data_IF_674873434658
#
_entry.id   IF_674873434658
#
_cell.length_a   1.000
_cell.length_b   1.000
_cell.length_c   1.000
_cell.angle_alpha   90.00
_cell.angle_beta   90.00
_cell.angle_gamma   90.00
#
_symmetry.space_group_name_H-M   'P 1'
#
loop_
_entity.id
_entity.type
_entity.pdbx_description
1 polymer ?
#
# COMPACT_ATOMS: atom_id res chain seq x y z
N UNK A 1 5.02 7.39 -11.65
CA UNK A 1 4.14 8.53 -12.52
C UNK A 1 3.49 9.09 -11.88
N UNK A 2 2.44 10.34 -11.98
CA UNK A 2 1.91 11.49 -10.95
C UNK A 2 0.37 11.79 -11.76
N UNK A 3 -0.89 11.59 -10.68
CA UNK A 3 -2.17 11.81 -11.68
C UNK A 3 -2.27 13.03 -10.48
N UNK A 4 -2.78 14.20 -10.82
CA UNK A 4 -3.37 15.48 -10.53
C UNK A 4 -4.72 15.49 -10.39
N UNK A 5 -5.57 16.26 -9.55
CA UNK A 5 -6.46 16.77 -9.35
C UNK A 5 -7.16 17.79 -8.78
N UNK A 6 -8.32 18.87 -8.63
CA UNK A 6 -8.47 19.90 -8.00
C UNK A 6 -7.77 19.66 -6.58
N UNK A 7 -7.97 18.86 -5.44
CA UNK A 7 -7.84 18.95 -4.48
C UNK A 7 -6.76 18.04 -4.11
N UNK A 8 -5.73 17.33 -4.84
CA UNK A 8 -4.29 16.83 -4.61
C UNK A 8 -3.56 16.20 -5.98
N UNK A 9 -2.72 15.86 -5.62
CA UNK A 9 -1.37 15.10 -6.42
C UNK A 9 -1.42 14.30 -5.45
N UNK A 10 -1.03 12.77 -6.58
CA UNK A 10 -0.55 11.43 -6.67
C UNK A 10 0.48 11.20 -6.81
N UNK A 11 1.14 10.70 -6.34
CA UNK A 11 3.02 10.26 -7.05
C UNK A 11 2.56 8.91 -6.94
N UNK A 12 2.86 8.14 -7.97
CA UNK A 12 3.57 6.53 -8.16
C UNK A 12 4.55 6.36 -8.41
N UNK A 13 5.22 5.37 -7.57
CA UNK A 13 6.63 4.67 -7.68
C UNK A 13 6.68 2.79 -8.33
N UNK A 14 7.14 2.80 -9.07
CA UNK A 14 7.39 0.96 -9.07
C UNK A 14 8.44 0.53 -9.38
N UNK A 15 8.14 -0.88 -9.41
CA UNK A 15 9.77 -1.60 -9.70
C UNK A 15 10.13 -1.84 -11.22
N UNK A 16 11.33 -2.44 -10.78
CA UNK A 16 11.45 -2.73 -12.59
C UNK A 16 10.36 -3.73 -12.97
N UNK A 17 9.42 -4.55 -12.70
CA UNK A 17 8.53 -5.20 -13.10
C UNK A 17 7.72 -4.37 -12.98
N UNK A 18 7.07 -3.22 -12.94
CA UNK A 18 6.06 -2.77 -13.00
C UNK A 18 4.98 -3.09 -11.79
N UNK A 19 5.45 -3.37 -10.42
CA UNK A 19 4.75 -3.29 -9.67
C UNK A 19 4.90 -1.81 -8.65
N UNK A 20 3.54 -1.91 -8.28
CA UNK A 20 3.49 -0.36 -7.65
C UNK A 20 4.48 -0.67 -6.25
N UNK A 21 5.11 0.24 -5.78
CA UNK A 21 5.94 0.46 -4.76
C UNK A 21 5.28 1.44 -3.70
N UNK A 22 4.64 1.91 -3.94
CA UNK A 22 4.29 3.90 -3.17
C UNK A 22 3.68 4.06 -3.89
N UNK A 23 2.06 4.95 -2.92
CA UNK A 23 1.57 5.93 -3.81
C UNK A 23 1.47 7.08 -2.39
N UNK A 24 1.52 8.34 -3.09
CA UNK A 24 1.72 9.38 -1.91
C UNK A 24 1.11 10.50 -2.63
N UNK A 25 0.04 10.71 -1.83
CA UNK A 25 -1.15 11.54 -1.78
C UNK A 25 -0.37 13.33 -1.22
N UNK A 26 -0.49 14.31 -2.07
CA UNK A 26 0.08 15.85 -1.56
C UNK A 26 -0.96 16.47 -1.92
N UNK A 27 -2.05 17.07 -0.89
CA UNK A 27 -3.14 17.70 -1.16
C UNK A 27 -2.25 19.13 -1.74
N UNK A 28 -3.41 19.85 -2.63
CA UNK A 28 -3.39 21.20 -3.02
C UNK A 28 -4.26 22.11 -2.00
N UNK A 29 -3.80 23.53 -1.90
CA UNK A 29 -4.17 24.46 -1.30
C UNK A 29 -5.71 24.41 -1.27
N UNK A 30 -6.60 24.08 -2.41
CA UNK A 30 -8.21 23.89 -2.69
C UNK A 30 -8.34 22.56 -1.48
N UNK A 31 -7.51 21.50 -1.65
CA UNK A 31 -7.72 19.99 -1.45
C UNK A 31 -7.61 20.04 0.47
N UNK A 32 -6.54 20.57 1.16
CA UNK A 32 -6.21 20.71 2.29
C UNK A 32 -7.81 22.12 3.07
N UNK A 33 -8.52 22.56 2.28
CA UNK A 33 -9.45 23.45 2.67
C UNK A 33 -10.77 22.51 3.00
N UNK A 34 -10.50 21.24 1.74
CA UNK A 34 -11.66 20.32 2.10
C UNK A 34 -11.58 19.23 2.89
N UNK A 35 -10.25 19.22 3.91
CA UNK A 35 -9.91 18.35 4.96
C UNK A 35 -8.93 16.72 3.98
N UNK A 36 -8.65 17.24 2.92
CA UNK A 36 -7.71 16.12 2.59
C UNK A 36 -6.63 16.53 3.49
N UNK A 37 -5.85 15.58 3.77
CA UNK A 37 -4.70 15.33 4.16
C UNK A 37 -3.61 14.20 2.93
N UNK A 38 -2.29 14.72 3.46
CA UNK A 38 -1.20 14.10 2.81
C UNK A 38 -1.32 12.40 3.45
N UNK A 39 -1.10 11.52 2.48
CA UNK A 39 -0.80 10.07 2.84
C UNK A 39 -0.09 9.27 2.21
N UNK A 40 0.62 8.64 2.75
CA UNK A 40 1.66 7.36 2.18
C UNK A 40 1.27 5.87 2.28
N UNK A 41 1.45 5.52 0.92
CA UNK A 41 1.02 3.77 1.44
C UNK A 41 2.03 3.09 0.27
N UNK A 42 3.22 2.56 1.07
CA UNK A 42 3.74 1.41 0.70
C UNK A 42 4.05 -0.30 0.50
N UNK A 43 4.20 -0.61 -0.05
CA UNK A 43 4.22 -2.15 -0.67
C UNK A 43 5.54 -2.57 -0.87
N UNK A 44 5.00 -3.87 -0.07
CA UNK A 44 6.63 -4.90 -0.66
C UNK A 44 6.36 -5.81 -0.70
N UNK A 45 7.04 -6.78 -1.92
CA UNK A 45 6.79 -7.86 -2.42
C UNK A 45 7.95 -9.29 -2.13
N UNK A 46 7.52 -10.09 -2.57
CA UNK A 46 8.48 -11.44 -2.75
C UNK A 46 9.34 -11.52 -3.63
N UNK A 47 10.02 -12.09 -4.08
CA UNK A 47 10.95 -12.91 -5.22
C UNK A 47 10.13 -13.28 -6.34
N UNK A 48 8.94 -13.91 -5.63
CA UNK A 48 8.40 -14.49 -6.74
C UNK A 48 6.97 -13.86 -7.35
N UNK A 49 6.89 -12.08 -7.11
CA UNK A 49 5.70 -10.82 -7.02
C UNK A 49 4.82 -10.72 -6.33
N UNK A 50 4.70 -12.15 -5.32
CA UNK A 50 3.30 -11.74 -4.22
C UNK A 50 3.96 -10.33 -3.06
N UNK A 51 2.19 -9.91 -2.66
CA UNK A 51 2.34 -8.88 -2.08
C UNK A 51 2.90 -9.41 -0.73
N UNK A 52 3.90 -9.08 -0.26
CA UNK A 52 3.91 -9.43 1.43
C UNK A 52 3.78 -8.89 2.67
N UNK A 53 3.69 -7.04 2.43
CA UNK A 53 3.38 -5.85 3.01
C UNK A 53 2.55 -4.97 2.68
N UNK A 54 1.66 -4.40 3.20
CA UNK A 54 1.02 -3.06 2.98
C UNK A 54 1.51 -2.04 4.24
N UNK A 55 1.90 -0.75 3.80
CA UNK A 55 1.92 -0.05 5.02
C UNK A 55 1.18 0.98 4.77
N UNK A 56 0.10 1.50 5.86
CA UNK A 56 -0.35 2.96 5.84
C UNK A 56 0.00 3.74 7.00
N UNK A 57 -0.45 4.85 7.24
CA UNK A 57 -0.61 5.81 8.31
C UNK A 57 -0.98 5.10 9.58
N UNK A 58 -1.74 4.02 9.04
CA UNK A 58 -2.64 3.57 10.83
C UNK A 58 -2.06 1.78 10.72
N UNK A 59 -0.82 1.78 10.38
CA UNK A 59 -0.02 0.47 10.45
C UNK A 59 0.00 -0.02 9.45
N UNK A 60 0.37 -1.74 9.18
CA UNK A 60 0.47 -2.74 8.28
C UNK A 60 -0.01 -3.50 8.70
N UNK A 61 -0.22 -4.14 7.07
CA UNK A 61 -0.76 -5.57 6.98
C UNK A 61 0.51 -6.48 6.39
N UNK A 62 0.99 -7.90 6.50
CA UNK A 62 1.58 -8.92 6.12
C UNK A 62 0.75 -10.01 5.65
N UNK A 63 1.51 -10.62 4.77
CA UNK A 63 0.65 -11.13 4.08
C UNK A 63 1.90 -12.73 3.71
N UNK A 64 1.58 -13.87 4.24
CA UNK A 64 2.22 -14.77 4.11
C UNK A 64 1.66 -16.26 3.36
N UNK A 65 2.20 -16.65 2.17
CA UNK A 65 1.98 -17.51 1.40
C UNK A 65 2.40 -18.73 1.33
N UNK A 66 2.31 -20.29 1.25
CA UNK A 66 2.67 -21.29 1.03
C UNK A 66 3.22 -21.68 -0.43
N UNK A 67 4.02 -22.95 -1.13
CA UNK A 67 4.98 -22.58 -1.75
C UNK A 67 4.28 -22.19 -3.25
N UNK A 68 2.86 -22.96 -2.71
CA UNK A 68 1.67 -22.98 -3.90
C UNK A 68 0.96 -21.82 -4.39
N UNK A 69 1.54 -20.45 -3.97
CA UNK A 69 0.79 -18.96 -3.42
C UNK A 69 -0.66 -19.09 -3.30
N UNK A 70 -0.71 -19.95 -2.37
CA UNK A 70 -2.36 -19.50 -1.79
C UNK A 70 -1.84 -18.69 -0.11
N UNK A 71 -2.43 -17.94 0.35
CA UNK A 71 -2.25 -16.53 1.21
C UNK A 71 -2.67 -18.00 2.41
N UNK A 72 -1.91 -17.91 3.42
CA UNK A 72 -2.10 -18.44 4.67
C UNK A 72 -2.22 -18.14 5.60
N UNK A 73 -1.73 -16.48 6.02
CA UNK A 73 -1.72 -15.86 7.07
C UNK A 73 -1.80 -14.45 6.58
N UNK A 74 -2.81 -13.66 6.96
CA UNK A 74 -3.33 -12.20 7.10
C UNK A 74 -3.04 -11.68 8.47
N UNK A 75 -1.74 -10.74 8.51
CA UNK A 75 -2.08 -10.49 9.94
C UNK A 75 -2.29 -8.57 9.62
N UNK A 76 -2.91 -8.39 10.99
CA UNK A 76 -3.87 -7.12 11.15
C UNK A 76 -2.60 -6.01 11.64
N UNK A 77 -2.82 -4.88 11.60
CA UNK A 77 -2.03 -4.11 12.57
C UNK A 77 -2.04 -3.60 13.61
N UNK A 78 -3.07 -4.41 14.03
CA UNK A 78 -3.23 -4.98 15.80
C UNK A 78 -2.67 -6.35 16.44
N UNK A 79 -1.36 -6.76 15.02
CA UNK A 79 -0.70 -7.82 15.59
C UNK A 79 -1.95 -9.15 15.32
N UNK A 80 -3.21 -9.16 15.27
CA UNK A 80 -3.90 -11.03 14.94
C UNK A 80 -3.77 -11.33 13.51
N UNK A 81 -4.34 -12.61 13.55
CA UNK A 81 -3.53 -13.42 12.80
C UNK A 81 -4.86 -13.92 12.34
N UNK A 82 -5.14 -13.81 10.75
CA UNK A 82 -6.28 -14.60 10.23
C UNK A 82 -5.67 -15.54 9.34
N UNK A 83 -5.83 -17.01 10.02
CA UNK A 83 -5.15 -18.04 8.98
C UNK A 83 -6.33 -18.60 7.77
N UNK A 84 -6.04 -19.10 6.93
CA UNK A 84 -6.83 -19.73 5.94
C UNK A 84 -6.16 -21.05 5.76
N UNK A 85 -6.83 -21.95 6.33
CA UNK A 85 -7.13 -23.76 6.21
C UNK A 85 -7.52 -24.10 4.95
#
# INVERSE_FOLDING_TARGET
MAKLNADARQDYTYDDGDRLLSIERLPTAHGKKLGVSEEKLDFTYDLLGRLIKETTPQGALSYDYDPLSNLTTLTLPTGQHLNHL
#
